data_IF_229253366502
#
_entry.id   IF_229253366502
#
_cell.length_a   1.000
_cell.length_b   1.000
_cell.length_c   1.000
_cell.angle_alpha   90.00
_cell.angle_beta   90.00
_cell.angle_gamma   90.00
#
_symmetry.space_group_name_H-M   'P 1'
#
loop_
_entity.id
_entity.type
_entity.pdbx_description
1 polymer ?
#
# COMPACT_ATOMS: atom_id res chain seq x y z
N UNK A 1 19.25 -6.81 5.44
CA UNK A 1 18.86 -5.56 4.56
C UNK A 1 18.49 -4.52 5.16
N UNK A 2 18.47 -3.02 5.08
CA UNK A 2 17.34 -1.84 5.30
C UNK A 2 16.66 -1.79 4.29
N UNK A 3 15.10 -1.39 4.34
CA UNK A 3 14.35 -1.27 3.57
C UNK A 3 13.49 -0.12 4.16
N UNK A 4 13.21 0.99 2.99
CA UNK A 4 11.92 1.71 3.13
C UNK A 4 10.32 1.04 2.26
N UNK A 5 9.89 0.80 3.43
CA UNK A 5 8.39 1.03 2.94
C UNK A 5 7.17 1.74 3.12
N UNK A 6 6.74 2.50 2.28
CA UNK A 6 5.82 3.42 1.97
C UNK A 6 4.31 3.10 1.86
N UNK A 7 3.37 3.12 2.27
CA UNK A 7 2.29 2.87 2.63
C UNK A 7 1.39 3.02 3.37
N UNK A 8 -0.11 2.60 3.25
CA UNK A 8 -1.14 2.76 4.27
C UNK A 8 -0.94 1.85 5.42
N UNK A 9 -1.24 2.33 6.31
CA UNK A 9 -1.13 1.60 7.96
C UNK A 9 -1.69 1.99 9.14
N UNK A 10 -2.06 1.10 9.94
CA UNK A 10 -3.49 1.68 10.94
C UNK A 10 -3.03 3.33 11.24
N UNK A 11 -3.85 4.33 11.24
CA UNK A 11 -5.49 4.15 11.60
C UNK A 11 -6.03 3.90 10.22
N UNK A 12 -5.36 3.51 9.03
CA UNK A 12 -6.07 4.06 7.49
C UNK A 12 -7.24 1.96 8.06
N UNK A 13 -8.29 2.69 7.41
CA UNK A 13 -8.95 0.97 7.00
C UNK A 13 -8.98 0.33 5.66
N UNK A 14 -8.73 -0.99 5.69
CA UNK A 14 -8.73 -1.74 4.43
C UNK A 14 -7.97 -2.78 4.50
N UNK A 15 -8.29 -3.51 3.16
CA UNK A 15 -7.26 -4.83 2.90
C UNK A 15 -5.56 -4.48 2.57
N UNK A 16 -5.35 -3.08 2.11
CA UNK A 16 -3.80 -3.08 2.26
C UNK A 16 -3.54 -2.29 3.15
N UNK A 17 -3.84 -1.62 4.16
CA UNK A 17 -3.34 -1.24 4.85
C UNK A 17 -2.94 -1.93 6.25
N UNK A 18 -3.91 -2.95 6.32
CA UNK A 18 -3.42 -4.54 7.04
C UNK A 18 -2.44 -5.56 6.57
N UNK A 19 -2.65 -5.54 4.91
CA UNK A 19 -0.90 -6.04 4.29
C UNK A 19 0.08 -5.06 4.23
N UNK A 20 0.22 -4.13 4.90
CA UNK A 20 1.12 -3.90 4.43
C UNK A 20 2.15 -3.51 6.16
N UNK A 21 0.73 -4.05 6.96
CA UNK A 21 0.78 -4.21 8.36
C UNK A 21 1.99 -5.45 8.70
N UNK A 22 1.37 -6.31 7.75
CA UNK A 22 1.70 -7.41 8.16
C UNK A 22 2.72 -7.86 7.43
N UNK A 23 2.96 -7.22 6.44
CA UNK A 23 4.78 -7.18 5.68
C UNK A 23 5.56 -6.70 6.44
N UNK A 24 5.04 -5.37 7.05
CA UNK A 24 6.29 -4.80 7.70
C UNK A 24 6.77 -6.14 9.02
N UNK A 25 5.92 -6.39 9.74
CA UNK A 25 6.36 -7.58 10.63
C UNK A 25 6.73 -8.34 10.16
N UNK A 26 6.58 -9.24 9.00
CA UNK A 26 7.18 -10.26 8.24
C UNK A 26 8.72 -10.22 7.95
N UNK A 27 8.59 -8.56 7.19
CA UNK A 27 10.13 -8.60 6.78
C UNK A 27 11.13 -7.96 8.17
N UNK A 28 10.31 -7.91 9.00
CA UNK A 28 11.18 -7.95 10.18
C UNK A 28 11.96 -8.96 10.98
N UNK A 29 10.57 -9.79 10.78
CA UNK A 29 11.00 -11.71 11.70
C UNK A 29 11.76 -12.08 10.93
N UNK A 30 11.89 -11.89 9.16
CA UNK A 30 12.98 -12.24 8.49
C UNK A 30 14.41 -11.41 8.85
N UNK A 31 14.63 -11.18 9.52
CA UNK A 31 15.63 -9.94 10.35
C UNK A 31 15.93 -8.67 9.31
N UNK A 32 15.43 -7.86 8.67
CA UNK A 32 15.16 -6.93 7.86
C UNK A 32 15.13 -5.91 8.90
N UNK A 33 15.84 -4.71 8.54
CA UNK A 33 16.07 -3.40 9.17
C UNK A 33 14.47 -2.88 8.35
N UNK A 34 13.45 -2.21 9.04
CA UNK A 34 12.66 -1.01 7.95
C UNK A 34 12.31 0.07 9.07
N UNK A 35 12.54 1.24 7.93
CA UNK A 35 11.53 2.52 7.87
C UNK A 35 10.59 2.27 7.83
N UNK A 36 9.58 2.57 8.12
CA UNK A 36 7.95 2.20 7.80
C UNK A 36 7.50 3.81 7.65
N UNK A 37 6.89 4.28 6.24
CA UNK A 37 6.45 5.36 6.07
C UNK A 37 5.00 5.46 5.70
N UNK A 38 4.04 5.79 6.06
CA UNK A 38 2.62 5.89 6.13
C UNK A 38 2.49 7.29 5.83
N UNK A 39 1.02 7.59 5.65
CA UNK A 39 0.67 8.58 5.52
C UNK A 39 0.11 9.91 6.70
N UNK A 40 0.33 11.20 6.53
CA UNK A 40 -0.25 12.38 7.86
C UNK A 40 -2.08 11.98 7.40
N UNK A 41 -1.97 12.26 5.89
CA UNK A 41 -3.46 12.09 4.97
C UNK A 41 -3.08 11.40 3.94
N UNK A 42 -4.28 10.10 4.32
CA UNK A 42 -4.13 9.24 2.71
C UNK A 42 -5.06 10.17 1.47
N UNK A 43 -6.19 10.36 1.92
CA UNK A 43 -7.49 11.01 1.24
C UNK A 43 -7.72 12.62 1.48
N UNK A 44 -8.48 13.47 0.62
CA UNK A 44 -9.15 14.57 1.41
C UNK A 44 -10.36 14.27 2.19
N UNK A 45 -11.36 14.54 2.99
CA UNK A 45 -12.43 13.78 3.64
C UNK A 45 -13.23 14.36 3.21
N UNK A 46 -13.62 15.02 1.49
CA UNK A 46 -14.75 15.33 0.82
C UNK A 46 -14.99 14.21 0.00
N UNK A 47 -14.23 12.88 -0.14
CA UNK A 47 -13.92 12.17 -0.90
C UNK A 47 -14.70 11.17 -0.22
N UNK A 48 -14.98 10.82 1.32
CA UNK A 48 -15.62 10.29 2.50
C UNK A 48 -16.31 11.05 2.91
N UNK A 49 -17.92 11.44 2.00
CA UNK A 49 -18.72 11.96 2.66
C UNK A 49 -19.59 11.09 3.93
N UNK A 50 -18.96 11.45 4.90
CA UNK A 50 -20.26 10.28 6.25
C UNK A 50 -20.13 9.64 6.80
N UNK A 51 -18.57 9.52 5.49
CA UNK A 51 -17.34 8.48 6.22
C UNK A 51 -15.67 8.69 6.83
N UNK A 52 -15.41 7.58 7.23
CA UNK A 52 -13.83 8.10 7.44
C UNK A 52 -13.11 7.24 6.53
N UNK A 53 -11.67 7.05 6.12
CA UNK A 53 -10.75 6.28 5.78
C UNK A 53 -10.31 5.76 6.76
N UNK A 54 -10.61 5.83 8.21
CA UNK A 54 -9.97 5.83 9.50
C UNK A 54 -11.25 4.17 9.64
N UNK A 55 -10.07 3.19 10.20
CA UNK A 55 -10.53 1.96 10.91
C UNK A 55 -11.21 2.23 12.56
N UNK A 56 -12.76 2.01 12.11
CA UNK A 56 -13.73 1.79 13.66
C UNK A 56 -13.48 0.95 14.31
N UNK A 57 -12.49 -0.08 13.94
CA UNK A 57 -12.58 -1.40 14.89
C UNK A 57 -11.63 -1.24 15.93
N UNK A 58 -12.17 -1.34 17.60
CA UNK A 58 -11.69 -1.67 18.83
C UNK A 58 -10.47 -2.05 18.89
N UNK A 59 -10.05 -3.60 18.24
CA UNK A 59 -9.25 -3.91 17.95
C UNK A 59 -7.82 -3.38 16.85
N UNK A 60 -7.13 -2.84 17.38
CA UNK A 60 -6.22 -1.89 16.04
C UNK A 60 -5.34 -2.78 16.15
N UNK A 61 -4.94 -3.19 14.27
CA UNK A 61 -4.17 -3.96 13.98
C UNK A 61 -2.54 -2.91 13.53
N UNK A 62 -1.19 -2.72 14.12
CA UNK A 62 -1.13 -1.56 14.35
C UNK A 62 0.50 -2.03 13.81
N UNK A 63 0.89 -1.68 13.07
CA UNK A 63 2.44 -1.09 12.67
C UNK A 63 3.53 -0.53 13.54
N UNK A 64 4.15 -1.71 14.15
CA UNK A 64 5.50 -1.01 14.94
C UNK A 64 6.14 0.11 14.19
N UNK A 65 6.46 1.34 15.10
CA UNK A 65 7.25 2.39 14.63
C UNK A 65 7.23 3.03 13.31
N UNK A 66 5.94 3.30 13.08
CA UNK A 66 5.25 3.89 11.70
C UNK A 66 5.35 5.37 11.71
N UNK A 67 5.80 5.54 10.73
CA UNK A 67 6.25 7.43 10.47
C UNK A 67 5.35 8.07 9.78
N UNK A 68 4.34 8.85 9.88
CA UNK A 68 3.11 9.78 9.14
C UNK A 68 3.82 10.70 8.74
N UNK A 69 4.49 10.53 7.91
CA UNK A 69 5.48 12.17 7.20
C UNK A 69 4.80 12.52 5.76
N UNK A 70 4.03 11.35 5.01
CA UNK A 70 3.80 11.95 3.86
C UNK A 70 1.82 12.36 3.78
N UNK A 71 1.90 13.56 3.35
CA UNK A 71 0.35 14.27 3.06
C UNK A 71 0.11 13.99 1.48
N UNK A 72 -1.06 13.51 0.59
CA UNK A 72 -1.35 13.48 0.13
C UNK A 72 -1.62 14.99 -1.14
N UNK A 73 -2.13 15.73 0.04
CA UNK A 73 -2.83 17.59 -0.26
C UNK A 73 -1.77 18.29 -0.33
N UNK A 74 -0.49 18.53 0.70
CA UNK A 74 0.50 18.65 0.55
C UNK A 74 2.03 18.34 -0.16
N UNK A 75 2.23 19.30 -0.85
CA UNK A 75 3.34 19.07 -1.74
C UNK A 75 4.61 19.26 -1.05
N UNK A 76 4.73 19.94 -0.25
CA UNK A 76 6.43 20.22 0.72
C UNK A 76 6.30 18.61 1.32
N UNK A 77 6.02 18.14 1.98
CA UNK A 77 5.74 17.01 2.27
C UNK A 77 6.69 15.83 1.56
N UNK A 78 6.53 15.80 0.37
CA UNK A 78 7.22 15.27 -0.08
C UNK A 78 8.49 14.87 -0.66
N UNK A 79 9.27 15.90 -1.09
CA UNK A 79 10.56 15.99 -1.02
C UNK A 79 11.11 16.05 0.31
N UNK A 80 10.87 16.61 1.76
CA UNK A 80 11.10 16.28 3.09
C UNK A 80 11.05 15.23 3.28
N UNK A 81 9.80 14.07 2.92
CA UNK A 81 9.91 12.81 3.47
C UNK A 81 10.83 12.27 2.33
N UNK A 82 11.39 12.29 1.27
CA UNK A 82 12.44 11.59 0.39
C UNK A 82 13.63 11.80 1.10
N UNK A 83 13.88 13.39 1.94
CA UNK A 83 15.05 13.82 2.37
C UNK A 83 15.40 12.94 4.06
N UNK A 84 14.10 12.51 4.50
CA UNK A 84 14.39 11.66 5.32
C UNK A 84 14.99 10.26 5.08
N UNK A 85 13.98 9.73 3.96
CA UNK A 85 14.30 8.04 3.92
C UNK A 85 15.92 8.11 2.74
N UNK A 86 16.01 9.22 2.52
CA UNK A 86 17.47 9.33 2.02
C UNK A 86 18.76 9.29 2.91
N UNK A 87 18.25 10.10 3.88
CA UNK A 87 19.28 10.55 5.16
C UNK A 87 19.22 8.80 5.99
N UNK A 88 18.11 8.00 5.71
CA UNK A 88 18.28 6.88 6.58
C UNK A 88 18.78 5.69 5.81
N UNK A 89 19.11 6.60 4.04
CA UNK A 89 20.21 5.01 3.68
C UNK A 89 19.77 3.87 3.13
N UNK A 90 18.49 3.23 2.40
CA UNK A 90 18.05 2.15 2.00
C UNK A 90 18.42 1.05 1.16
N UNK A 91 18.31 0.47 1.27
CA UNK A 91 19.23 -0.39 0.45
C UNK A 91 17.90 -0.51 -0.79
N UNK A 92 16.71 -0.70 -0.93
CA UNK A 92 15.66 -0.74 -1.76
C UNK A 92 14.19 0.09 -0.86
N UNK A 93 13.18 0.68 -1.85
CA UNK A 93 12.40 1.04 -1.18
C UNK A 93 10.96 0.10 -2.09
N UNK A 94 10.10 -0.14 -1.07
CA UNK A 94 8.84 -0.76 -1.17
C UNK A 94 7.46 0.90 -1.53
N UNK A 95 7.10 0.66 -2.33
CA UNK A 95 5.76 1.74 -2.71
C UNK A 95 4.53 0.49 -3.07
N UNK A 96 3.30 1.02 -1.89
CA UNK A 96 2.34 0.21 -2.04
C UNK A 96 1.81 1.28 -3.07
N UNK A 97 0.83 0.35 -4.45
CA UNK A 97 0.23 1.33 -5.55
C UNK A 97 -0.83 0.41 -5.74
N UNK A 98 -2.63 1.46 -5.89
CA UNK A 98 -3.50 0.94 -6.06
C UNK A 98 -4.58 1.80 -6.64
N UNK A 99 -3.87 3.38 -6.38
CA UNK A 99 -4.55 4.38 -6.90
C UNK A 99 -3.73 4.91 -7.73
N UNK A 100 -4.18 5.76 -9.09
CA UNK A 100 -3.89 6.66 -9.37
C UNK A 100 -3.84 8.10 -8.83
N UNK A 101 -4.74 8.43 -7.78
CA UNK A 101 -4.63 9.72 -7.39
C UNK A 101 -3.42 9.89 -6.15
N UNK A 102 -2.61 9.08 -6.63
CA UNK A 102 -1.23 9.27 -5.55
C UNK A 102 0.09 10.13 -6.83
N UNK A 103 -0.62 9.61 -7.72
CA UNK A 103 0.76 10.10 -8.90
C UNK A 103 1.70 11.45 -8.81
N UNK A 104 1.24 12.33 -8.25
CA UNK A 104 1.70 13.37 -7.72
C UNK A 104 3.02 12.96 -6.84
N UNK A 105 2.92 12.44 -6.09
CA UNK A 105 3.79 12.55 -4.53
C UNK A 105 4.33 11.23 -4.92
N UNK A 106 4.47 9.90 -5.59
CA UNK A 106 5.21 9.23 -6.15
C UNK A 106 6.08 8.79 -7.49
N UNK A 107 5.47 10.33 -8.37
CA UNK A 107 6.51 10.77 -9.30
C UNK A 107 7.66 11.38 -8.32
N UNK A 108 7.26 12.48 -7.60
CA UNK A 108 8.25 13.01 -7.08
C UNK A 108 9.06 12.36 -6.56
N UNK A 109 8.62 11.05 -5.82
CA UNK A 109 9.71 10.20 -5.27
C UNK A 109 10.34 9.40 -5.97
N UNK A 110 9.84 8.95 -7.09
CA UNK A 110 10.60 8.24 -8.79
C UNK A 110 11.85 8.83 -8.85
N UNK A 111 11.51 10.34 -8.59
CA UNK A 111 12.43 11.28 -9.66
C UNK A 111 13.22 11.79 -8.72
N UNK A 112 13.22 11.91 -7.16
CA UNK A 112 14.24 11.87 -6.16
C UNK A 112 15.35 10.71 -6.10
N UNK A 113 14.80 9.83 -5.94
CA UNK A 113 14.84 8.70 -5.91
C UNK A 113 16.54 8.27 -7.59
N UNK A 114 15.80 8.49 -8.27
CA UNK A 114 16.51 8.62 -10.10
C UNK A 114 17.60 9.27 -9.68
N UNK A 115 17.47 10.66 -9.19
CA UNK A 115 18.38 11.91 -9.16
C UNK A 115 19.64 11.79 -8.27
N UNK A 116 18.86 10.98 -6.81
CA UNK A 116 20.22 11.60 -5.51
C UNK A 116 20.09 9.60 -4.91
N UNK A 117 19.43 8.71 -4.89
CA UNK A 117 19.40 7.40 -3.96
C UNK A 117 19.81 6.48 -4.92
N UNK A 118 19.16 6.28 -5.80
CA UNK A 118 19.59 4.95 -7.22
C UNK A 118 19.21 3.90 -6.58
N UNK A 119 18.40 3.53 -5.87
CA UNK A 119 18.26 2.58 -5.01
C UNK A 119 16.62 1.54 -6.24
N UNK A 120 17.00 0.24 -6.24
CA UNK A 120 16.17 -0.41 -6.95
C UNK A 120 14.44 -0.02 -5.83
N UNK A 121 13.60 0.67 -6.69
CA UNK A 121 12.21 1.08 -6.74
C UNK A 121 11.39 -0.30 -7.22
N UNK A 122 10.92 -0.74 -6.09
CA UNK A 122 10.00 -1.89 -6.36
C UNK A 122 8.35 -1.54 -5.66
N UNK A 123 7.25 -1.30 -6.97
CA UNK A 123 6.15 -1.20 -6.80
C UNK A 123 5.41 -2.66 -6.33
N UNK A 124 4.47 -2.71 -4.70
CA UNK A 124 3.55 -3.65 -4.90
C UNK A 124 2.15 -3.22 -4.88
N UNK A 125 1.83 -3.63 -6.59
CA UNK A 125 0.49 -3.40 -6.91
C UNK A 125 -0.35 -4.33 -6.74
N UNK A 126 -1.69 -3.50 -5.81
CA UNK A 126 -2.96 -4.25 -5.31
C UNK A 126 -3.94 -3.98 -6.49
N UNK A 127 -3.93 -2.91 -7.26
CA UNK A 127 -4.83 -3.16 -8.70
C UNK A 127 -3.79 -1.66 -9.26
N UNK A 128 -3.49 -2.23 -10.25
CA UNK A 128 -2.32 -1.59 -11.44
C UNK A 128 -3.33 -0.44 -11.87
N UNK A 129 -4.74 -0.60 -12.28
CA UNK A 129 -5.87 -0.05 -12.62
C UNK A 129 -6.70 0.28 -11.78
N UNK A 130 -7.40 1.12 -11.06
CA UNK A 130 -9.07 1.17 -10.42
C UNK A 130 -9.96 0.62 -11.28
N UNK A 131 -11.12 -0.13 -10.70
CA UNK A 131 -11.98 -0.88 -11.13
C UNK A 131 -12.47 -0.29 -11.90
N UNK A 132 -12.88 0.48 -11.82
CA UNK A 132 -12.96 2.12 -12.64
C UNK A 132 -12.50 3.46 -13.04
N UNK A 133 -11.44 2.61 -14.63
CA UNK A 133 -10.93 3.22 -14.75
C UNK A 133 -11.02 4.91 -15.47
N UNK A 134 -10.57 6.36 -15.14
CA UNK A 134 -10.78 7.18 -15.82
C UNK A 134 -9.70 7.01 -17.20
N UNK A 135 -10.06 7.73 -18.20
CA UNK A 135 -9.62 7.58 -19.53
C UNK A 135 -8.20 8.44 -19.45
N UNK A 136 -7.41 8.63 -18.31
CA UNK A 136 -6.69 9.31 -18.03
C UNK A 136 -5.49 8.71 -17.23
N UNK A 137 -6.13 7.45 -16.20
CA UNK A 137 -5.54 6.77 -15.52
C UNK A 137 -4.76 5.87 -16.25
N UNK A 138 -4.97 5.04 -17.41
CA UNK A 138 -3.34 4.41 -17.95
C UNK A 138 -2.10 5.19 -18.21
N UNK A 139 -2.33 6.24 -18.18
CA UNK A 139 -1.50 7.54 -18.72
C UNK A 139 -0.61 8.05 -17.34
N UNK A 140 -1.25 8.29 -16.10
CA UNK A 140 -0.99 8.91 -15.03
C UNK A 140 0.10 7.41 -14.58
N UNK A 141 -0.90 6.24 -14.36
CA UNK A 141 -0.04 4.64 -13.92
C UNK A 141 1.15 4.36 -14.62
N UNK A 142 1.47 4.53 -16.11
CA UNK A 142 2.27 4.41 -16.72
C UNK A 142 3.62 5.67 -16.63
N UNK A 143 3.26 6.46 -16.24
CA UNK A 143 3.80 8.06 -15.61
C UNK A 143 4.80 7.33 -14.17
N UNK A 144 3.79 6.50 -13.61
CA UNK A 144 4.57 6.52 -12.12
C UNK A 144 5.50 5.42 -12.42
N UNK A 145 5.06 4.00 -12.73
CA UNK A 145 5.02 2.95 -12.67
C UNK A 145 6.53 2.45 -13.40
N UNK A 146 6.72 3.50 -14.75
CA UNK A 146 7.89 3.41 -15.12
C UNK A 146 8.91 3.46 -14.57
N UNK A 147 9.08 4.02 -13.41
CA UNK A 147 9.68 4.31 -12.18
C UNK A 147 10.95 3.14 -11.65
N UNK A 148 10.17 1.84 -11.68
CA UNK A 148 9.90 0.57 -10.68
C UNK A 148 11.41 -0.02 -11.77
N UNK A 149 12.20 -0.50 -10.73
CA UNK A 149 12.75 -1.57 -10.89
C UNK A 149 12.07 -3.40 -11.05
N UNK A 150 11.06 -3.23 -10.56
CA UNK A 150 10.09 -4.73 -10.46
C UNK A 150 8.97 -4.02 -9.51
N UNK A 151 8.22 -5.25 -9.96
CA UNK A 151 6.71 -5.23 -9.44
C UNK A 151 6.35 -6.31 -8.84
N UNK A 152 5.76 -6.59 -8.26
CA UNK A 152 4.85 -7.26 -6.99
C UNK A 152 3.84 -7.35 -7.32
N UNK A 153 2.27 -8.51 -8.17
CA UNK A 153 0.91 -7.83 -8.15
C UNK A 153 0.45 -9.24 -7.83
N UNK A 154 -0.55 -8.52 -7.25
CA UNK A 154 -1.61 -9.73 -6.39
C UNK A 154 -2.47 -11.08 -7.01
N UNK A 155 -2.32 -11.33 -8.55
CA UNK A 155 -2.53 -11.95 -9.47
C UNK A 155 -2.05 -12.09 -10.46
N UNK A 156 -2.58 -13.14 -11.43
CA UNK A 156 -1.84 -13.22 -12.95
C UNK A 156 -2.83 -12.17 -13.88
N UNK A 157 -4.04 -11.73 -13.83
CA UNK A 157 -5.15 -10.66 -14.31
C UNK A 157 -4.31 -9.33 -14.08
N UNK A 158 -3.71 -9.07 -12.44
CA UNK A 158 -3.20 -7.68 -12.55
C UNK A 158 -1.72 -7.64 -13.21
N UNK A 159 -0.92 -8.47 -13.11
CA UNK A 159 0.04 -8.96 -13.96
C UNK A 159 0.01 -8.37 -15.35
N UNK A 160 -1.27 -9.19 -15.93
CA UNK A 160 -1.02 -8.75 -17.40
C UNK A 160 -1.48 -7.92 -17.90
N UNK A 161 -2.19 -7.08 -17.07
CA UNK A 161 -2.80 -6.00 -16.95
C UNK A 161 -1.43 -4.65 -16.77
N UNK A 162 -0.42 -4.64 -15.64
CA UNK A 162 0.99 -3.97 -15.97
C UNK A 162 1.10 -4.27 -17.17
N UNK A 163 1.77 -5.48 -17.98
CA UNK A 163 2.51 -5.78 -18.76
C UNK A 163 2.03 -4.89 -20.04
N UNK A 164 0.45 -5.13 -20.36
CA UNK A 164 -0.16 -3.74 -21.04
C UNK A 164 0.68 -2.43 -21.54
N UNK A 165 0.87 -1.97 -19.65
CA UNK A 165 1.35 -0.96 -20.12
C UNK A 165 2.60 -0.84 -20.01
N UNK A 166 3.39 -1.39 -19.32
CA UNK A 166 4.78 -1.64 -19.68
C UNK A 166 5.37 -3.09 -19.47
N UNK A 167 5.48 -3.61 -21.44
CA UNK A 167 5.75 -4.64 -21.60
C UNK A 167 7.06 -5.15 -21.59
N UNK A 168 8.08 -4.48 -21.03
CA UNK A 168 9.09 -4.98 -20.07
C UNK A 168 9.39 -5.03 -18.88
N UNK A 169 8.07 -4.83 -18.20
CA UNK A 169 8.38 -4.57 -16.57
C UNK A 169 8.79 -6.18 -15.81
N UNK A 170 9.98 -5.83 -15.08
CA UNK A 170 10.08 -7.30 -13.94
C UNK A 170 8.45 -7.73 -13.44
N UNK A 171 7.95 -8.34 -13.29
CA UNK A 171 6.50 -8.81 -12.64
C UNK A 171 6.96 -10.29 -12.01
N UNK A 172 6.32 -10.17 -10.46
CA UNK A 172 6.59 -11.37 -9.70
C UNK A 172 4.84 -11.19 -8.96
N UNK A 173 4.39 -12.50 -9.76
CA UNK A 173 2.71 -12.96 -9.23
C UNK A 173 3.01 -13.60 -7.60
N UNK A 174 2.67 -12.71 -6.71
CA UNK A 174 2.63 -13.03 -5.27
C UNK A 174 0.80 -13.16 -4.69
N UNK A 175 0.01 -14.06 -4.30
CA UNK A 175 -1.35 -13.48 -3.77
C UNK A 175 -1.14 -13.11 -2.77
N UNK A 176 -2.21 -12.68 -2.28
CA UNK A 176 -2.86 -11.95 -1.10
C UNK A 176 -2.75 -13.52 -0.16
N UNK A 177 -2.36 -12.64 1.36
CA UNK A 177 -1.76 -14.00 2.27
C UNK A 177 -3.03 -14.07 2.88
N UNK A 178 -3.47 -15.19 3.59
CA UNK A 178 -5.01 -15.51 4.71
C UNK A 178 -4.40 -14.39 5.41
N UNK A 179 -5.61 -14.12 6.02
CA UNK A 179 -5.43 -12.52 7.41
C UNK A 179 -5.62 -13.40 7.98
N UNK A 180 -4.73 -14.34 8.49
CA UNK A 180 -5.28 -14.93 10.16
C UNK A 180 -5.60 -13.70 11.00
N UNK A 181 -4.78 -12.42 11.46
CA UNK A 181 -5.18 -11.86 12.03
C UNK A 181 -7.01 -11.33 12.38
N UNK A 182 -7.40 -11.36 11.13
CA UNK A 182 -9.10 -11.73 11.31
C UNK A 182 -9.68 -13.06 11.59
N UNK A 183 -9.49 -13.59 11.81
CA UNK A 183 -9.43 -15.45 12.11
C UNK A 183 -9.39 -15.55 13.64
N UNK A 184 -8.55 -14.42 14.51
CA UNK A 184 -8.83 -14.62 16.19
C UNK A 184 -10.61 -14.53 16.57
N UNK A 185 -11.48 -13.72 15.33
CA UNK A 185 -12.51 -13.68 15.60
C UNK A 185 -13.68 -14.93 15.34
N UNK A 186 -12.96 -16.25 15.21
CA UNK A 186 -14.33 -17.28 14.45
C UNK A 186 -15.36 -17.72 15.70
N UNK A 187 -16.44 -17.24 15.33
CA UNK A 187 -17.49 -17.75 15.88
C UNK A 187 -18.14 -18.95 15.34
N UNK A 188 -18.72 -19.44 16.45
CA UNK A 188 -19.22 -20.87 15.52
C UNK A 188 -20.75 -20.07 14.78
N UNK A 189 -20.63 -21.10 13.82
CA UNK A 189 -22.13 -20.51 12.91
C UNK A 189 -23.23 -20.26 13.41
N UNK A 190 -23.53 -20.98 14.31
CA UNK A 190 -24.96 -20.69 15.15
C UNK A 190 -24.92 -19.77 16.42
N UNK A 191 -23.70 -19.11 16.73
CA UNK A 191 -23.63 -17.93 17.62
C UNK A 191 -23.55 -16.92 16.31
N UNK A 192 -22.81 -16.96 15.71
CA UNK A 192 -22.87 -16.27 14.65
C UNK A 192 -24.41 -15.56 13.97
N UNK A 193 -25.28 -16.43 13.70
CA UNK A 193 -26.50 -16.32 12.83
C UNK A 193 -27.98 -15.73 14.14
N UNK A 194 -27.16 -16.09 15.68
CA UNK A 194 -27.58 -15.45 16.64
C UNK A 194 -28.05 -14.07 16.86
N UNK A 195 -26.41 -13.54 16.87
CA UNK A 195 -26.21 -12.61 16.58
C UNK A 195 -26.63 -11.22 15.51
N UNK A 196 -26.71 -12.06 14.21
CA UNK A 196 -27.43 -11.42 12.75
C UNK A 196 -29.24 -11.48 12.62
N UNK A 197 -29.86 -12.24 13.96
CA UNK A 197 -31.34 -12.54 13.60
C UNK A 197 -31.42 -13.37 12.69
N UNK A 198 -30.86 -14.29 12.54
CA UNK A 198 -30.84 -15.33 11.51
C UNK A 198 -31.41 -16.92 12.18
N UNK A 199 -32.23 -17.48 11.39
CA UNK A 199 -32.83 -18.64 11.21
C UNK A 199 -31.54 -19.90 11.66
N UNK A 200 -31.63 -20.68 12.63
CA UNK A 200 -30.80 -21.83 12.66
C UNK A 200 -30.46 -22.40 11.67
N UNK A 201 -31.50 -23.54 10.74
CA UNK A 201 -31.37 -24.38 10.10
C UNK A 201 -31.19 -24.09 8.54
N UNK A 202 -30.98 -23.28 7.94
CA UNK A 202 -30.30 -22.64 6.76
C UNK A 202 -29.34 -23.25 6.15
#
# INVERSE_FOLDING_TARGET
>A
MRLALIGPVYPYRGGIAHYTTRLAQTLRERGHTLLLVSFKRQYPQWLFPGQSDRDPSALAFKARDAHYWLDSLNPLTWPATFCRIRAWRPEALLLQWWTPFWTSAWWTLGVLNRLFLRRPLIFVCHNVLPHEPAPWDPWLAKGVLRWGWGFVTQSQAEKRRLLRLLPGARVEVCPHPVYDMLAEQRLPKTQARERLGLPQDA
#
